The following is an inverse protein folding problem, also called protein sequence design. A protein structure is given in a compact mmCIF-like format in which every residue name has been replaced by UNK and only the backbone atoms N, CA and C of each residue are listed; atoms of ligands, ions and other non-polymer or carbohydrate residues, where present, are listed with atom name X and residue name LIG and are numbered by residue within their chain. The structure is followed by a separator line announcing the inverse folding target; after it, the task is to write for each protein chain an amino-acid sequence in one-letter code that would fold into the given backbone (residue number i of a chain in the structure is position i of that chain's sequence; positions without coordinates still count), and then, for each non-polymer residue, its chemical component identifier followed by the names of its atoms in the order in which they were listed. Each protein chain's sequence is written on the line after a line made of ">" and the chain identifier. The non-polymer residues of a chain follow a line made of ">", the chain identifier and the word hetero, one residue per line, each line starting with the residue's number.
data_IF_651294733317
#
_entry.id   IF_651294733317
#
_cell.length_a   1.000
_cell.length_b   1.000
_cell.length_c   1.000
_cell.angle_alpha   90.00
_cell.angle_beta   90.00
_cell.angle_gamma   90.00
#
_symmetry.space_group_name_H-M   'P 1'
#
loop_
_entity.id
_entity.type
_entity.pdbx_description
1 polymer ?
#
# COMPACT_ATOMS: atom_id res chain seq x y z
N UNK A 1 -23.87 23.61 -15.86
CA UNK A 1 -22.73 24.48 -16.30
C UNK A 1 -22.22 23.62 -17.19
N UNK A 2 -21.32 23.75 -18.41
CA UNK A 2 -21.26 22.79 -19.11
C UNK A 2 -20.05 21.77 -18.87
N UNK A 3 -19.88 20.82 -18.91
CA UNK A 3 -18.96 20.15 -18.73
C UNK A 3 -17.85 20.08 -18.95
N UNK A 4 -17.21 20.95 -19.78
CA UNK A 4 -16.15 21.36 -20.80
C UNK A 4 -15.48 22.16 -19.37
N UNK A 5 -16.35 23.20 -19.16
CA UNK A 5 -16.18 24.44 -17.66
C UNK A 5 -15.96 23.62 -16.58
N UNK A 6 -16.65 22.61 -16.04
CA UNK A 6 -16.68 21.70 -14.72
C UNK A 6 -15.23 20.74 -14.97
N UNK A 7 -14.50 20.47 -16.52
CA UNK A 7 -13.70 19.69 -16.36
C UNK A 7 -12.69 20.45 -15.97
N UNK A 8 -12.38 21.99 -16.67
CA UNK A 8 -11.14 23.05 -16.74
C UNK A 8 -11.26 23.26 -15.42
N UNK A 9 -12.24 23.61 -14.34
CA UNK A 9 -12.46 23.88 -12.91
C UNK A 9 -11.98 22.29 -11.76
N UNK A 10 -11.97 21.52 -12.44
CA UNK A 10 -11.33 20.52 -11.64
C UNK A 10 -9.81 20.79 -11.87
N UNK A 11 -9.69 20.59 -13.34
CA UNK A 11 -8.07 20.37 -13.51
C UNK A 11 -6.99 21.74 -13.05
N UNK A 12 -8.13 22.92 -12.25
CA UNK A 12 -7.46 24.08 -11.40
C UNK A 12 -7.28 23.43 -9.85
N UNK A 13 -8.11 22.39 -9.45
CA UNK A 13 -8.01 22.21 -8.03
C UNK A 13 -7.07 21.32 -7.59
N UNK A 14 -6.80 21.76 -6.36
CA UNK A 14 -5.70 20.37 -5.92
C UNK A 14 -6.97 19.20 -5.52
N UNK A 15 -6.38 18.36 -5.33
CA UNK A 15 -6.79 16.70 -5.28
C UNK A 15 -8.10 17.24 -3.63
N UNK A 16 -7.52 17.44 -3.00
CA UNK A 16 -8.49 17.88 -1.37
C UNK A 16 -9.40 18.26 -1.82
N UNK A 17 -9.41 19.54 -2.60
CA UNK A 17 -10.90 20.69 -3.00
C UNK A 17 -11.35 19.73 -3.83
N UNK A 18 -10.93 18.78 -4.75
CA UNK A 18 -12.12 18.08 -5.55
C UNK A 18 -12.35 17.30 -4.59
N UNK A 19 -12.33 16.50 -3.74
CA UNK A 19 -12.65 15.60 -2.75
C UNK A 19 -13.93 16.63 -1.78
N UNK A 20 -13.67 17.83 -1.41
CA UNK A 20 -14.49 18.29 -1.24
C UNK A 20 -15.85 18.83 -1.82
N UNK A 21 -15.41 19.47 -3.33
CA UNK A 21 -16.08 19.94 -3.95
C UNK A 21 -17.39 18.34 -4.19
N UNK A 22 -16.72 17.20 -4.05
CA UNK A 22 -17.83 16.10 -4.46
C UNK A 22 -18.62 16.08 -3.72
N UNK A 23 -18.58 16.44 -1.99
CA UNK A 23 -19.71 16.91 -1.24
C UNK A 23 -20.62 16.90 -1.58
N UNK A 24 -20.35 18.74 -1.84
CA UNK A 24 -21.34 19.54 -2.30
C UNK A 24 -22.68 19.55 -2.80
N UNK A 25 -22.67 18.88 -3.77
CA UNK A 25 -23.87 18.66 -4.21
C UNK A 25 -23.88 17.04 -5.06
N UNK A 26 -25.24 16.50 -5.40
CA UNK A 26 -25.27 14.97 -6.30
C UNK A 26 -24.89 15.55 -8.13
N UNK A 27 -25.14 16.39 -8.21
CA UNK A 27 -24.18 16.64 -9.75
C UNK A 27 -22.63 16.45 -9.71
N UNK A 28 -22.14 17.27 -8.71
CA UNK A 28 -20.39 17.20 -8.59
C UNK A 28 -20.20 16.18 -8.36
N UNK A 29 -21.32 15.19 -7.40
CA UNK A 29 -20.24 13.34 -7.36
C UNK A 29 -20.44 13.08 -8.30
N UNK A 30 -21.77 12.58 -8.84
CA UNK A 30 -21.71 12.03 -10.84
C UNK A 30 -20.62 12.37 -11.31
N UNK A 31 -20.23 13.96 -11.58
CA UNK A 31 -19.55 14.49 -12.50
C UNK A 31 -18.10 13.75 -12.39
N UNK A 32 -17.74 14.09 -11.05
CA UNK A 32 -16.16 13.67 -10.62
C UNK A 32 -16.19 12.58 -10.37
N UNK A 33 -16.92 11.48 -9.98
CA UNK A 33 -17.26 10.16 -10.05
C UNK A 33 -16.73 9.88 -11.35
N UNK A 34 -17.57 9.90 -12.51
CA UNK A 34 -17.08 9.68 -14.08
C UNK A 34 -16.64 9.85 -14.58
N UNK A 35 -15.95 11.05 -14.23
CA UNK A 35 -14.62 12.06 -14.59
C UNK A 35 -13.56 11.11 -14.92
N UNK A 36 -12.71 10.65 -16.29
CA UNK A 36 -11.48 10.27 -16.58
C UNK A 36 -10.20 10.17 -15.41
N UNK A 37 -9.51 9.71 -14.92
CA UNK A 37 -8.34 9.65 -14.17
C UNK A 37 -7.59 10.86 -14.76
N UNK A 38 -7.37 10.58 -16.26
CA UNK A 38 -6.25 12.11 -16.84
C UNK A 38 -6.95 13.33 -16.85
N UNK A 39 -8.24 13.59 -16.47
CA UNK A 39 -8.44 14.72 -15.64
C UNK A 39 -9.21 15.13 -14.42
N UNK A 40 -8.68 14.44 -13.48
CA UNK A 40 -8.73 14.40 -11.97
C UNK A 40 -7.24 15.43 -11.81
N UNK A 41 -6.74 15.81 -10.93
CA UNK A 41 -5.66 16.94 -10.56
C UNK A 41 -4.40 15.42 -9.92
N UNK A 42 -3.54 16.07 -10.31
CA UNK A 42 -2.20 14.58 -9.70
C UNK A 42 -2.47 15.11 -7.88
N UNK A 43 -2.61 14.01 -6.88
CA UNK A 43 -2.05 14.21 -5.72
C UNK A 43 -1.10 14.44 -5.34
N UNK A 44 0.50 14.17 -6.82
CA UNK A 44 1.48 14.40 -5.62
C UNK A 44 2.08 13.64 -4.93
N UNK A 45 1.73 12.32 -4.31
CA UNK A 45 1.62 11.31 -3.58
C UNK A 45 2.82 10.79 -3.94
N UNK A 46 3.36 11.07 -2.81
CA UNK A 46 5.00 10.68 -2.35
C UNK A 46 4.95 9.00 -1.80
N UNK A 47 4.21 9.18 -0.98
CA UNK A 47 4.14 7.62 -0.06
C UNK A 47 2.53 7.48 0.51
N UNK A 48 2.37 6.20 0.41
CA UNK A 48 0.87 5.92 1.55
C UNK A 48 1.45 5.00 1.92
N UNK A 49 1.16 4.61 3.76
CA UNK A 49 1.22 3.84 4.23
C UNK A 49 -0.14 3.44 5.22
N UNK A 50 -0.60 1.90 5.32
CA UNK A 50 -1.32 1.33 5.88
C UNK A 50 -1.40 0.52 7.55
N UNK A 51 -1.34 1.45 8.39
CA UNK A 51 -1.00 0.90 9.16
C UNK A 51 -2.06 0.59 10.47
N UNK A 52 -2.18 -1.07 10.81
CA UNK A 52 -3.03 -1.46 12.09
C UNK A 52 -2.55 -1.18 12.95
N UNK A 53 -3.03 -0.47 13.79
CA UNK A 53 -2.97 0.18 14.78
C UNK A 53 -3.67 -0.83 16.22
N UNK A 54 -2.96 -0.71 17.52
CA UNK A 54 -3.52 -1.46 18.30
C UNK A 54 -4.65 -0.75 19.14
N UNK A 55 -5.82 -1.19 19.53
CA UNK A 55 -6.74 -1.13 19.99
C UNK A 55 -8.03 -1.18 18.72
N UNK A 56 -7.61 -2.08 17.93
CA UNK A 56 -8.67 -2.20 16.17
C UNK A 56 -9.19 -0.88 15.27
N UNK A 57 -7.98 0.09 15.57
CA UNK A 57 -7.29 1.00 14.82
C UNK A 57 -7.27 1.07 13.56
N UNK A 58 -7.13 1.73 12.20
CA UNK A 58 -6.49 1.64 11.19
C UNK A 58 -6.28 2.98 10.84
N UNK A 59 -5.03 3.36 10.57
CA UNK A 59 -4.26 4.45 10.00
C UNK A 59 -4.24 4.58 8.74
N UNK A 60 -4.30 5.46 7.75
CA UNK A 60 -3.47 5.40 6.30
C UNK A 60 -2.98 7.25 7.08
N UNK A 61 -1.56 7.08 6.42
CA UNK A 61 -0.55 7.56 6.34
C UNK A 61 -0.32 8.26 4.57
N UNK A 62 -0.50 9.53 4.00
CA UNK A 62 -0.44 9.82 3.32
C UNK A 62 0.83 10.80 3.45
N UNK A 63 1.85 10.78 2.61
CA UNK A 63 2.56 11.99 2.41
C UNK A 63 3.34 12.29 0.94
N UNK A 64 3.21 13.65 0.74
CA UNK A 64 3.57 14.42 -0.66
C UNK A 64 4.51 14.92 -0.50
N UNK A 65 5.07 15.44 -1.83
CA UNK A 65 6.69 15.58 -2.35
C UNK A 65 6.67 17.31 -1.61
N UNK A 66 5.73 17.97 -1.05
CA UNK A 66 5.75 19.09 -0.64
C UNK A 66 6.19 18.87 0.89
N UNK A 67 6.48 17.80 1.34
CA UNK A 67 7.04 17.30 2.78
C UNK A 67 5.93 17.42 3.74
N UNK A 68 4.10 17.91 3.04
CA UNK A 68 2.49 17.78 3.90
C UNK A 68 2.47 16.21 4.24
N UNK A 69 1.92 16.18 5.53
CA UNK A 69 1.45 14.70 5.29
C UNK A 69 -0.37 14.96 6.29
N UNK A 70 -0.69 13.77 5.52
CA UNK A 70 -2.05 13.84 6.28
C UNK A 70 -2.34 12.34 6.71
N UNK A 71 -2.90 12.43 7.79
CA UNK A 71 -3.34 11.48 8.93
C UNK A 71 -4.66 11.01 8.64
N UNK A 72 -5.39 10.00 8.29
CA UNK A 72 -6.40 9.32 8.21
C UNK A 72 -7.04 8.49 9.33
N UNK A 73 -7.88 8.17 10.29
CA UNK A 73 -7.74 7.15 11.13
C UNK A 73 -9.12 6.74 11.22
N UNK A 74 -9.29 5.23 11.39
CA UNK A 74 -10.57 4.49 11.39
C UNK A 74 -10.68 3.77 12.54
N UNK A 75 -11.50 3.93 12.92
CA UNK A 75 -11.73 2.96 14.61
C UNK A 75 -13.37 2.68 14.27
N UNK A 76 -14.04 1.65 14.52
CA UNK A 76 -15.08 1.49 15.05
C UNK A 76 -15.95 2.07 14.47
N UNK A 77 -16.73 3.05 14.62
CA UNK A 77 -17.71 3.70 13.68
C UNK A 77 -17.89 5.36 13.71
N UNK A 78 -16.31 5.42 13.66
CA UNK A 78 -15.51 6.68 13.30
C UNK A 78 -14.45 6.92 12.31
N UNK A 79 -14.59 7.77 11.43
CA UNK A 79 -13.34 8.05 10.60
C UNK A 79 -12.71 9.90 10.90
N UNK A 80 -11.53 9.66 11.61
CA UNK A 80 -10.92 11.01 12.04
C UNK A 80 -9.73 11.55 11.23
N UNK A 81 -10.13 12.82 10.17
CA UNK A 81 -9.23 13.82 9.28
C UNK A 81 -8.73 15.11 10.07
N UNK A 82 -8.00 15.65 10.75
CA UNK A 82 -7.56 17.02 10.17
C UNK A 82 -8.61 17.22 11.81
N UNK A 83 -8.21 16.71 12.75
CA UNK A 83 -9.03 17.18 14.01
C UNK A 83 -10.80 16.83 13.94
N UNK A 84 -11.39 16.63 12.89
CA UNK A 84 -12.84 16.51 12.48
C UNK A 84 -13.16 14.71 13.02
N UNK A 85 -13.49 14.80 13.78
CA UNK A 85 -14.13 13.35 14.09
C UNK A 85 -15.67 13.51 13.08
N UNK A 86 -15.92 11.74 12.17
CA UNK A 86 -17.04 11.83 11.61
C UNK A 86 -17.74 10.40 11.99
N UNK A 87 -19.28 10.41 12.41
CA UNK A 87 -19.53 9.06 13.07
C UNK A 87 -19.89 8.56 11.38
N UNK A 88 -19.88 7.39 11.46
CA UNK A 88 -20.29 6.73 10.27
C UNK A 88 -21.22 5.89 10.40
N UNK A 89 -22.05 5.80 11.37
CA UNK A 89 -23.18 5.65 12.04
C UNK A 89 -22.78 3.82 12.13
N UNK A 90 -23.58 2.96 11.32
CA UNK A 90 -23.75 1.76 11.06
C UNK A 90 -22.86 1.20 9.85
N UNK A 91 -22.00 2.28 9.19
CA UNK A 91 -21.28 1.99 8.40
C UNK A 91 -19.98 1.34 8.85
N UNK A 92 -19.47 -0.33 7.94
CA UNK A 92 -18.15 -0.96 8.34
C UNK A 92 -17.17 0.24 8.22
N UNK A 93 -16.73 0.75 8.83
CA UNK A 93 -14.80 1.53 8.92
C UNK A 93 -13.91 0.94 7.54
N UNK A 94 -14.20 -0.28 7.13
CA UNK A 94 -13.16 -0.62 6.69
C UNK A 94 -13.84 -0.66 4.68
N UNK A 95 -15.02 -0.81 5.24
CA UNK A 95 -15.92 -0.20 3.75
C UNK A 95 -15.82 1.36 3.07
N UNK A 96 -15.49 1.86 4.32
CA UNK A 96 -15.09 3.29 4.18
C UNK A 96 -14.10 3.82 4.16
N UNK A 97 -13.08 3.03 4.32
CA UNK A 97 -11.85 3.33 4.69
C UNK A 97 -11.03 2.61 3.25
N UNK A 98 -11.11 1.29 3.00
CA UNK A 98 -10.92 0.61 1.39
C UNK A 98 -11.70 1.02 0.37
N UNK A 99 -12.78 1.07 0.44
CA UNK A 99 -13.70 0.63 -0.91
C UNK A 99 -14.00 2.47 -1.45
N UNK A 100 -14.18 3.20 -0.37
CA UNK A 100 -14.44 4.49 -0.61
C UNK A 100 -12.61 5.63 -0.78
N UNK A 101 -12.40 5.49 0.97
CA UNK A 101 -11.03 6.61 0.84
C UNK A 101 -9.93 6.09 0.10
N UNK A 102 -9.00 5.09 0.09
CA UNK A 102 -8.12 4.32 -0.51
C UNK A 102 -8.44 4.29 -1.96
N UNK A 103 -10.04 3.90 -2.42
CA UNK A 103 -9.97 4.26 -3.75
C UNK A 103 -9.82 5.50 -4.60
N UNK A 104 -10.50 6.24 -3.71
CA UNK A 104 -10.19 7.56 -4.11
C UNK A 104 -8.81 8.26 -4.18
N UNK A 105 -7.59 8.03 -3.35
CA UNK A 105 -6.86 8.38 -2.69
C UNK A 105 -5.96 7.70 -4.40
N UNK A 106 -6.02 6.46 -4.62
CA UNK A 106 -5.35 6.08 -5.66
C UNK A 106 -6.16 6.71 -7.05
N UNK A 107 -7.01 6.90 -7.06
CA UNK A 107 -8.12 7.64 -8.02
C UNK A 107 -6.79 8.82 -8.86
N UNK A 108 -6.72 9.54 -7.62
CA UNK A 108 -5.91 10.70 -7.89
C UNK A 108 -4.38 10.67 -8.23
N UNK A 109 -4.14 9.24 -7.71
CA UNK A 109 -2.88 8.95 -8.63
C UNK A 109 -2.21 8.52 -9.77
N UNK A 110 -1.41 9.99 -10.06
CA UNK A 110 -1.28 10.07 -12.24
C UNK A 110 -0.36 9.40 -12.19
N UNK A 111 1.01 9.86 -11.22
CA UNK A 111 2.35 9.45 -11.83
C UNK A 111 2.42 7.89 -10.22
N UNK A 112 3.81 7.54 -10.27
CA UNK A 112 4.20 6.22 -9.51
C UNK A 112 4.41 7.05 -8.06
N UNK A 113 3.70 6.90 -7.23
CA UNK A 113 4.43 6.97 -5.89
C UNK A 113 5.96 6.80 -5.23
N UNK A 114 6.40 7.13 -4.86
CA UNK A 114 8.25 7.04 -4.55
C UNK A 114 7.99 5.31 -4.00
N UNK A 115 6.67 5.10 -2.56
CA UNK A 115 6.47 4.45 -1.77
C UNK A 115 4.96 4.05 -1.25
N UNK A 116 4.73 2.55 -1.15
CA UNK A 116 3.82 2.20 -0.94
C UNK A 116 3.95 1.27 0.34
N UNK A 117 3.13 1.12 1.70
CA UNK A 117 3.57 0.60 2.58
C UNK A 117 2.56 -0.07 3.01
N UNK A 118 2.69 -1.12 3.23
CA UNK A 118 1.39 -2.30 4.78
C UNK A 118 2.13 -2.37 5.92
N UNK A 119 1.41 -1.91 6.97
CA UNK A 119 2.82 -2.38 8.31
C UNK A 119 1.43 -2.46 9.02
N UNK A 120 1.72 -3.43 9.62
CA UNK A 120 1.19 -3.98 11.47
C UNK A 120 1.97 -3.53 12.37
N UNK A 121 1.78 -1.98 12.54
CA UNK A 121 2.13 -1.07 13.95
C UNK A 121 1.98 -1.78 15.32
N UNK A 122 2.05 -3.30 15.63
CA UNK A 122 1.75 -4.29 16.96
C UNK A 122 2.42 -4.69 17.66
N UNK A 123 3.71 -3.89 17.55
CA UNK A 123 5.16 -3.97 18.23
C UNK A 123 4.81 -4.24 19.72
N UNK A 124 4.18 -4.63 20.50
CA UNK A 124 4.38 -5.20 21.57
C UNK A 124 4.10 -6.68 21.24
N UNK A 125 4.60 -7.51 21.89
CA UNK A 125 4.83 -8.58 22.66
C UNK A 125 2.79 -9.36 23.24
N UNK A 126 2.53 -8.87 22.48
CA UNK A 126 0.75 -8.96 23.12
C UNK A 126 -0.07 -8.39 21.79
N UNK A 127 -0.05 -9.11 20.60
CA UNK A 127 -1.34 -8.96 19.84
C UNK A 127 -2.50 -9.60 20.79
N UNK A 128 -3.37 -8.52 20.68
CA UNK A 128 -4.91 -8.76 21.22
C UNK A 128 -5.55 -9.28 19.80
N UNK A 129 -5.78 -10.78 20.13
CA UNK A 129 -6.18 -11.38 18.61
C UNK A 129 -7.14 -10.64 17.89
N UNK A 130 -7.74 -9.75 18.22
CA UNK A 130 -8.91 -8.66 17.83
C UNK A 130 -8.09 -8.04 16.63
N UNK A 131 -7.11 -7.05 17.22
CA UNK A 131 -5.76 -6.23 15.76
C UNK A 131 -5.39 -7.38 15.24
N UNK A 132 -5.10 -8.91 15.27
CA UNK A 132 -4.37 -9.46 14.11
C UNK A 132 -5.98 -9.93 13.88
N UNK A 133 -6.61 -9.96 14.11
CA UNK A 133 -7.97 -10.29 13.07
C UNK A 133 -8.42 -9.22 12.21
N UNK A 134 -8.21 -7.91 12.57
CA UNK A 134 -8.37 -6.54 11.96
C UNK A 134 -7.34 -6.60 10.79
N UNK A 135 -6.24 -6.97 11.09
CA UNK A 135 -4.92 -6.87 9.96
C UNK A 135 -5.64 -8.43 8.64
N UNK A 136 -5.91 -8.93 9.26
CA UNK A 136 -6.46 -9.94 7.76
C UNK A 136 -7.31 -9.62 7.76
N UNK A 137 -8.45 -9.22 8.12
CA UNK A 137 -9.60 -8.33 7.79
C UNK A 137 -9.03 -7.02 6.72
N UNK A 138 -8.40 -6.60 7.12
CA UNK A 138 -7.52 -5.60 5.69
C UNK A 138 -6.94 -5.74 4.67
N UNK A 139 -6.23 -6.95 4.90
CA UNK A 139 -5.44 -7.73 3.66
C UNK A 139 -6.58 -8.32 2.73
N UNK A 140 -7.81 -9.23 3.72
CA UNK A 140 -8.49 -9.76 2.56
C UNK A 140 -9.86 -8.49 1.66
N UNK A 141 -10.00 -7.40 2.71
CA UNK A 141 -10.35 -6.52 2.05
C UNK A 141 -9.89 -5.73 0.90
N UNK A 142 -8.62 -5.74 1.05
CA UNK A 142 -7.75 -4.83 -0.09
C UNK A 142 -7.64 -6.07 -1.38
N UNK A 143 -7.34 -6.90 -1.11
CA UNK A 143 -7.38 -7.97 -2.27
C UNK A 143 -8.79 -8.56 -3.15
N UNK A 144 -9.76 -8.28 -2.11
CA UNK A 144 -11.36 -8.31 -2.78
C UNK A 144 -11.77 -7.04 -3.48
N UNK A 145 -11.33 -6.02 -2.86
CA UNK A 145 -12.16 -4.45 -3.43
C UNK A 145 -11.01 -3.80 -4.44
N UNK A 146 -10.03 -4.04 -4.37
CA UNK A 146 -9.10 -3.61 -5.54
C UNK A 146 -8.90 -4.18 -6.61
N UNK A 147 -9.46 -3.31 -7.68
CA UNK A 147 -10.47 -3.64 -8.81
C UNK A 147 -9.15 -2.99 -9.91
N UNK A 148 -7.91 -2.51 -9.17
CA UNK A 148 -6.83 -1.60 -9.63
C UNK A 148 -5.27 -1.90 -9.13
N UNK A 149 -4.32 -1.84 -9.73
CA UNK A 149 -3.37 -2.04 -9.51
C UNK A 149 -2.72 -0.58 -9.20
N UNK A 150 -1.87 -0.69 -7.55
CA UNK A 150 -0.95 0.07 -7.38
C UNK A 150 0.27 0.52 -8.54
N UNK A 151 0.20 1.78 -9.03
CA UNK A 151 1.18 2.40 -9.25
C UNK A 151 2.68 2.82 -8.35
N UNK A 152 3.75 2.44 -7.48
CA UNK A 152 4.19 2.72 -6.63
C UNK A 152 6.20 1.96 -6.93
N UNK A 153 6.70 3.18 -6.69
CA UNK A 153 8.22 2.18 -7.17
C UNK A 153 9.35 1.28 -5.57
N UNK A 154 8.30 1.78 -4.89
CA UNK A 154 9.07 0.73 -3.40
C UNK A 154 7.74 0.44 -3.01
N UNK A 155 7.56 -1.17 -2.68
CA UNK A 155 6.61 -1.45 -1.68
C UNK A 155 7.26 -2.17 -0.41
N UNK A 156 7.07 -1.53 0.22
CA UNK A 156 6.93 -2.37 2.09
C UNK A 156 5.69 -3.56 2.62
N UNK A 157 6.57 -4.29 3.00
CA UNK A 157 5.68 -5.14 4.04
C UNK A 157 5.93 -5.70 5.24
N UNK A 158 5.46 -5.50 5.95
CA UNK A 158 5.67 -6.13 7.28
C UNK A 158 4.27 -7.34 7.32
N UNK A 159 4.62 -8.65 7.59
CA UNK A 159 3.83 -9.26 8.08
C UNK A 159 4.11 -10.55 8.90
N UNK A 160 3.01 -11.38 9.48
CA UNK A 160 3.52 -12.63 10.27
C UNK A 160 2.81 -14.02 9.59
N UNK A 161 3.07 -13.78 8.46
CA UNK A 161 2.76 -15.09 7.08
C UNK A 161 3.30 -14.78 6.27
N UNK A 162 3.52 -16.03 5.55
CA UNK A 162 4.21 -15.90 4.14
C UNK A 162 3.17 -15.68 3.01
N UNK A 163 1.65 -15.98 3.16
CA UNK A 163 0.38 -15.65 2.21
C UNK A 163 0.27 -14.11 2.41
N UNK A 164 0.73 -13.49 3.47
CA UNK A 164 0.29 -11.71 3.55
C UNK A 164 1.29 -11.14 2.48
N UNK A 165 2.60 -11.48 2.55
CA UNK A 165 3.64 -10.88 1.10
C UNK A 165 2.92 -11.32 0.07
N UNK A 166 2.55 -12.33 -0.50
CA UNK A 166 1.66 -12.93 -1.92
C UNK A 166 0.75 -12.27 -1.98
N UNK A 167 -0.73 -12.09 -0.87
CA UNK A 167 -1.75 -10.94 -1.66
C UNK A 167 -1.10 -9.43 -1.59
N UNK A 168 -0.42 -8.83 -0.79
CA UNK A 168 -0.10 -8.05 -0.66
C UNK A 168 0.79 -6.70 -2.28
N UNK A 169 1.48 -7.62 -2.78
CA UNK A 169 2.77 -8.21 -3.43
C UNK A 169 1.95 -7.78 -4.99
N UNK A 170 0.50 -8.85 -4.66
CA UNK A 170 0.07 -8.74 -6.19
C UNK A 170 -1.29 -7.48 -6.05
N UNK A 171 -1.15 -6.52 -5.38
CA UNK A 171 -1.78 -5.42 -5.65
C UNK A 171 -1.11 -4.03 -6.41
N UNK A 172 0.31 -4.72 -6.28
CA UNK A 172 1.44 -3.75 -7.26
C UNK A 172 1.34 -4.06 -8.36
N UNK A 173 1.12 -2.52 -9.56
CA UNK A 173 1.61 -2.91 -10.77
C UNK A 173 3.05 -3.03 -11.46
N UNK A 174 3.43 -4.44 -11.51
CA UNK A 174 4.81 -4.90 -11.36
C UNK A 174 5.57 -3.91 -12.64
N UNK A 175 5.20 -2.93 -13.29
CA UNK A 175 5.96 -2.36 -14.27
C UNK A 175 6.18 -1.11 -13.57
N UNK A 176 6.33 -0.34 -12.76
CA UNK A 176 6.61 0.78 -12.17
C UNK A 176 7.41 0.40 -10.62
N UNK A 177 7.30 -0.78 -10.03
CA UNK A 177 7.99 -1.50 -8.99
C UNK A 177 9.65 -1.45 -9.25
N UNK A 178 10.17 -1.20 -8.50
CA UNK A 178 11.75 -1.39 -8.15
C UNK A 178 12.38 -1.52 -7.20
N UNK A 179 11.59 -1.49 -6.26
CA UNK A 179 12.29 -1.90 -4.58
C UNK A 179 11.29 -2.83 -3.87
N UNK A 180 11.60 -3.75 -3.62
CA UNK A 180 10.95 -4.76 -2.66
C UNK A 180 11.27 -4.51 -1.42
N UNK A 181 10.81 -4.47 0.01
CA UNK A 181 11.31 -4.82 1.58
C UNK A 181 10.54 -5.06 2.15
N UNK A 182 10.99 -6.21 2.42
CA UNK A 182 10.06 -6.88 3.60
C UNK A 182 10.59 -7.21 4.93
N UNK A 183 9.85 -7.33 5.29
CA UNK A 183 10.16 -7.73 7.30
C UNK A 183 8.74 -8.50 7.86
N UNK A 184 9.41 -10.21 7.62
CA UNK A 184 8.58 -11.01 8.54
C UNK A 184 9.16 -10.98 9.94
N UNK A 185 7.71 -10.62 10.28
CA UNK A 185 7.67 -10.94 11.76
C UNK A 185 7.62 -12.54 12.45
N UNK A 186 8.67 -12.92 13.51
CA UNK A 186 8.52 -14.16 13.90
C UNK A 186 8.29 -15.10 13.15
N UNK A 187 9.10 -15.19 11.99
CA UNK A 187 8.79 -16.09 10.97
C UNK A 187 10.07 -15.98 9.85
N UNK A 188 10.61 -17.15 9.30
CA UNK A 188 11.21 -17.15 8.28
C UNK A 188 10.79 -16.66 7.03
N UNK A 189 11.18 -15.77 5.67
CA UNK A 189 10.27 -15.70 4.90
C UNK A 189 10.89 -16.65 3.78
N UNK A 190 10.01 -17.13 3.16
CA UNK A 190 10.34 -18.07 2.16
C UNK A 190 9.75 -17.79 0.54
N UNK A 191 10.23 -17.72 -0.04
CA UNK A 191 10.01 -17.43 -1.74
C UNK A 191 9.04 -17.91 -2.38
N UNK A 192 9.18 -19.25 -2.52
CA UNK A 192 8.24 -20.41 -3.33
C UNK A 192 7.40 -19.86 -3.84
N UNK A 193 6.41 -19.63 -3.72
CA UNK A 193 4.94 -18.72 -4.63
C UNK A 193 5.12 -17.38 -4.93
N UNK A 194 6.14 -16.69 -4.06
CA UNK A 194 6.23 -14.49 -4.44
C UNK A 194 7.20 -15.10 -5.32
N UNK A 195 8.25 -15.57 -5.84
CA UNK A 195 9.41 -15.89 -6.85
C UNK A 195 8.62 -15.93 -8.06
N UNK A 196 7.64 -16.19 -8.23
CA UNK A 196 6.71 -16.68 -9.15
C UNK A 196 5.97 -15.41 -9.73
N UNK A 197 5.65 -14.28 -8.96
CA UNK A 197 4.69 -13.51 -9.70
C UNK A 197 5.73 -11.89 -10.39
N UNK A 198 5.29 -11.57 -11.24
CA UNK A 198 5.37 -10.43 -12.13
C UNK A 198 6.54 -9.07 -11.33
N UNK A 199 5.90 -9.00 -10.53
CA UNK A 199 6.44 -7.94 -9.23
C UNK A 199 7.86 -8.43 -8.80
N UNK A 200 7.86 -9.81 -8.47
CA UNK A 200 9.21 -10.30 -7.55
C UNK A 200 10.11 -9.94 -9.05
N UNK A 201 10.38 -10.87 -10.12
CA UNK A 201 11.31 -10.77 -11.43
C UNK A 201 11.38 -9.06 -11.93
N UNK A 202 9.82 -8.39 -11.81
CA UNK A 202 11.03 -7.56 -12.35
C UNK A 202 11.10 -5.99 -11.34
N UNK A 203 11.20 -6.91 -10.26
CA UNK A 203 12.04 -5.44 -9.07
C UNK A 203 13.84 -5.57 -9.05
N UNK A 204 14.14 -4.91 -8.99
CA UNK A 204 15.58 -4.28 -8.86
C UNK A 204 16.72 -4.84 -7.55
N UNK A 205 15.69 -4.10 -6.86
CA UNK A 205 15.90 -3.93 -5.34
C UNK A 205 15.62 -4.72 -4.44
N UNK A 206 16.26 -5.81 -3.56
CA UNK A 206 14.96 -6.66 -3.15
C UNK A 206 16.14 -6.33 -1.37
N UNK A 207 14.81 -6.32 -0.28
CA UNK A 207 15.67 -6.49 1.20
C UNK A 207 15.02 -7.22 2.16
N UNK A 208 15.44 -8.17 2.52
CA UNK A 208 14.76 -8.60 3.81
C UNK A 208 15.16 -8.18 5.25
N UNK A 209 14.16 -7.78 6.14
CA UNK A 209 14.79 -7.27 7.59
C UNK A 209 14.80 -7.92 8.68
N UNK A 210 14.64 -9.58 7.97
CA UNK A 210 14.63 -10.27 9.11
C UNK A 210 15.01 -11.41 8.40
N UNK A 211 14.90 -12.41 9.11
CA UNK A 211 15.15 -14.09 8.59
C UNK A 211 14.63 -14.40 7.09
N UNK A 212 15.68 -14.42 6.34
CA UNK A 212 15.06 -15.09 5.05
C UNK A 212 15.72 -16.66 4.79
N UNK A 213 14.90 -17.28 4.59
CA UNK A 213 15.30 -19.19 3.90
C UNK A 213 16.50 -18.80 3.07
N UNK A 214 17.67 -19.74 3.91
CA UNK A 214 18.53 -19.99 3.49
C UNK A 214 18.66 -21.08 1.62
N UNK A 215 17.37 -21.58 1.73
CA UNK A 215 16.98 -22.56 0.36
C UNK A 215 16.98 -21.75 -1.13
N UNK A 216 16.54 -20.40 -0.37
CA UNK A 216 16.54 -19.36 -1.55
C UNK A 216 17.51 -18.74 -2.06
N UNK A 217 18.50 -18.47 -1.58
CA UNK A 217 19.59 -17.42 -1.63
C UNK A 217 19.93 -17.23 -3.17
N UNK A 218 20.21 -18.31 -3.97
CA UNK A 218 20.32 -18.14 -5.30
C UNK A 218 19.67 -17.75 -5.94
N UNK A 219 18.19 -17.11 -5.85
CA UNK A 219 17.13 -16.96 -6.64
C UNK A 219 17.31 -14.99 -6.36
N UNK A 220 18.26 -15.09 -5.55
CA UNK A 220 18.37 -13.88 -5.57
C UNK A 220 18.96 -12.82 -6.43
N UNK A 221 19.84 -13.82 -7.19
CA UNK A 221 20.75 -13.35 -8.46
C UNK A 221 20.11 -12.67 -9.36
N UNK A 222 18.94 -12.36 -9.82
CA UNK A 222 18.32 -11.54 -10.43
C UNK A 222 18.39 -10.28 -10.71
N UNK A 223 18.26 -10.54 -8.82
CA UNK A 223 18.26 -8.73 -7.94
C UNK A 223 19.63 -7.83 -8.23
N UNK A 224 19.68 -6.37 -8.71
CA UNK A 224 21.30 -6.11 -8.91
C UNK A 224 21.55 -5.61 -7.75
N UNK A 225 20.76 -6.02 -6.53
CA UNK A 225 20.62 -5.58 -5.02
C UNK A 225 20.22 -6.68 -4.02
N UNK A 226 20.91 -7.58 -3.32
CA UNK A 226 19.85 -7.75 -2.28
C UNK A 226 20.53 -7.39 -1.03
N UNK A 227 19.70 -7.55 0.19
CA UNK A 227 20.31 -7.08 1.60
C UNK A 227 19.48 -8.26 2.33
N UNK A 228 19.70 -9.23 2.97
CA UNK A 228 19.30 -10.12 3.82
C UNK A 228 20.04 -10.30 5.45
N UNK A 229 19.14 -11.24 6.14
CA UNK A 229 19.71 -11.90 6.94
C UNK A 229 19.44 -13.63 7.00
N UNK A 230 20.20 -14.15 7.34
CA UNK A 230 20.07 -15.60 7.05
C UNK A 230 20.77 -16.29 8.34
N UNK A 231 20.56 -17.54 8.54
CA UNK A 231 21.35 -18.33 9.25
C UNK A 231 23.01 -18.53 9.05
N UNK A 232 22.93 -19.54 7.87
CA UNK A 232 24.18 -19.53 7.05
C UNK A 232 23.65 -19.62 5.57
N UNK A 233 25.21 -19.24 4.88
CA UNK A 233 25.52 -19.43 3.90
C UNK A 233 26.68 -20.20 3.27
N UNK A 234 26.27 -20.83 2.20
CA UNK A 234 27.31 -21.95 1.84
C UNK A 234 28.26 -21.21 0.68
N UNK A 235 29.54 -22.10 0.93
CA UNK A 235 30.44 -21.40 -0.29
C UNK A 235 30.10 -21.47 -1.65
N UNK A 236 29.48 -22.43 -1.91
CA UNK A 236 28.65 -22.58 -3.59
C UNK A 236 27.74 -21.31 -3.56
N UNK A 237 26.32 -21.13 -2.67
CA UNK A 237 25.87 -20.14 -2.73
C UNK A 237 26.56 -18.63 -3.64
N UNK A 238 27.74 -17.90 -2.44
CA UNK A 238 28.25 -17.25 -2.61
C UNK A 238 28.88 -17.38 -3.89
N UNK A 239 29.49 -18.21 -3.96
CA UNK A 239 30.19 -18.83 -5.71
C UNK A 239 29.01 -18.47 -6.64
N UNK A 240 28.22 -18.92 -6.54
CA UNK A 240 26.95 -18.74 -7.71
C UNK A 240 26.45 -17.43 -7.74
N UNK A 241 26.45 -16.75 -6.55
CA UNK A 241 26.08 -15.26 -6.42
C UNK A 241 26.97 -14.56 -7.27
N UNK A 242 28.13 -14.69 -6.82
CA UNK A 242 29.14 -13.72 -7.34
C UNK A 242 29.24 -14.08 -9.15
N UNK A 243 28.88 -15.40 -9.68
CA UNK A 243 29.12 -15.73 -11.19
C UNK A 243 28.00 -14.90 -12.20
N UNK A 244 26.81 -14.72 -11.50
CA UNK A 244 25.43 -14.47 -12.11
C UNK A 244 25.09 -12.96 -12.12
N UNK A 245 26.18 -12.00 -10.59
CA UNK A 245 26.37 -10.56 -10.47
C UNK A 245 27.45 -10.24 -11.79
#
# INVERSE_FOLDING_TARGET
>A
MPELVMENIIGFLDFRSVLTLRQVCRDFWNFIDDLKDSKLPDSKLKGLTLTVRKGRKLEFKIEYFDGSIDIIEYMENSRTYKEKITNLENSNFLDVAIQNDLKWILKFQRGNSDLFEIDANIYSFSLRPEDEQLYQDVIEKLSNCMNRKIKTKKLQIRANKNSEFLSIIQLIDPKFLVELSFCPICLVFETDEISKTEQWKMAKVFGCGQYFSDQHIKELAHFSKSSILTDCVSAEDVIHLKEVS
#
